data_IF_640084644902
#
_entry.id   IF_640084644902
#
_cell.length_a   1.000
_cell.length_b   1.000
_cell.length_c   1.000
_cell.angle_alpha   90.00
_cell.angle_beta   90.00
_cell.angle_gamma   90.00
#
_symmetry.space_group_name_H-M   'P 1'
#
loop_
_entity.id
_entity.type
_entity.pdbx_description
1 polymer ?
#
# COMPACT_ATOMS: atom_id res chain seq x y z
N UNK A 1 -15.41 9.50 -32.13
CA UNK A 1 -16.01 7.90 -31.36
C UNK A 1 -15.75 8.32 -29.96
N UNK A 2 -16.75 7.67 -29.23
CA UNK A 2 -15.83 7.59 -27.74
C UNK A 2 -15.71 6.38 -27.06
N UNK A 3 -14.17 6.12 -26.80
CA UNK A 3 -13.62 5.18 -26.42
C UNK A 3 -14.08 4.58 -25.04
N UNK A 4 -15.57 3.59 -24.84
CA UNK A 4 -15.64 3.45 -23.47
C UNK A 4 -14.71 3.01 -22.88
N UNK A 5 -14.64 2.72 -21.60
CA UNK A 5 -13.91 1.80 -20.46
C UNK A 5 -13.90 0.31 -20.58
N UNK A 6 -13.48 -0.55 -20.51
CA UNK A 6 -13.16 -2.23 -20.44
C UNK A 6 -14.48 -2.28 -19.59
N UNK A 7 -14.94 -3.19 -19.83
CA UNK A 7 -16.06 -4.10 -19.05
C UNK A 7 -15.28 -4.96 -17.69
N UNK A 8 -15.85 -5.56 -17.20
CA UNK A 8 -15.02 -6.62 -15.89
C UNK A 8 -14.73 -7.54 -16.66
N UNK A 9 -15.53 -8.17 -17.35
CA UNK A 9 -15.02 -9.55 -18.25
C UNK A 9 -14.04 -8.80 -19.48
N UNK A 10 -13.66 -7.77 -20.18
CA UNK A 10 -12.95 -7.56 -21.31
C UNK A 10 -11.47 -7.65 -20.03
N UNK A 11 -11.52 -6.76 -18.63
CA UNK A 11 -10.71 -6.38 -17.77
C UNK A 11 -9.44 -7.84 -17.57
N UNK A 12 -11.04 -8.66 -17.56
CA UNK A 12 -9.82 -9.80 -16.94
C UNK A 12 -9.46 -10.45 -18.14
N UNK A 13 -9.97 -10.60 -19.29
CA UNK A 13 -9.29 -11.25 -20.63
C UNK A 13 -8.07 -10.34 -20.53
N UNK A 14 -7.90 -9.24 -20.92
CA UNK A 14 -6.77 -8.51 -20.99
C UNK A 14 -5.71 -8.42 -20.06
N UNK A 15 -5.79 -8.35 -18.78
CA UNK A 15 -5.09 -9.28 -17.65
C UNK A 15 -4.49 -10.39 -17.89
N UNK A 16 -5.45 -11.43 -18.21
CA UNK A 16 -4.99 -12.79 -18.83
C UNK A 16 -3.82 -12.66 -19.52
N UNK A 17 -4.24 -12.57 -20.91
CA UNK A 17 -3.57 -12.18 -22.32
C UNK A 17 -2.36 -11.16 -21.60
N UNK A 18 -2.30 -10.20 -21.11
CA UNK A 18 -0.93 -9.66 -20.84
C UNK A 18 -0.17 -10.51 -19.24
N UNK A 19 -0.70 -10.87 -18.84
CA UNK A 19 0.05 -11.76 -18.22
C UNK A 19 0.75 -12.98 -18.96
N UNK A 20 0.11 -13.52 -19.99
CA UNK A 20 0.73 -14.76 -20.80
C UNK A 20 2.52 -14.11 -21.94
N UNK A 21 2.15 -12.97 -21.80
CA UNK A 21 3.34 -11.74 -22.46
C UNK A 21 4.21 -11.57 -21.46
N UNK A 22 3.84 -11.36 -20.66
CA UNK A 22 4.76 -10.33 -19.37
C UNK A 22 5.66 -12.07 -18.68
N UNK A 23 4.83 -13.34 -18.44
CA UNK A 23 5.00 -14.18 -18.23
C UNK A 23 5.76 -14.43 -16.48
N UNK A 24 6.34 -15.13 -15.74
CA UNK A 24 6.99 -15.02 -14.43
C UNK A 24 7.87 -13.91 -14.47
N UNK A 25 7.56 -13.08 -13.17
CA UNK A 25 7.19 -13.62 -12.13
C UNK A 25 5.56 -12.97 -12.02
N UNK A 26 4.91 -12.66 -13.33
CA UNK A 26 3.60 -11.81 -13.13
C UNK A 26 2.85 -13.05 -13.01
N UNK A 27 1.48 -12.84 -12.12
CA UNK A 27 0.00 -13.37 -11.85
C UNK A 27 -1.21 -12.50 -11.71
N UNK A 28 -2.00 -13.06 -12.43
CA UNK A 28 -3.31 -12.46 -11.84
C UNK A 28 -4.45 -12.62 -10.81
N UNK A 29 -4.80 -12.10 -10.00
CA UNK A 29 -5.06 -12.35 -8.54
C UNK A 29 -6.32 -11.85 -8.65
N UNK A 30 -7.21 -12.20 -7.52
CA UNK A 30 -8.73 -11.54 -7.63
C UNK A 30 -10.05 -12.22 -8.56
N UNK A 31 -10.58 -11.00 -8.50
CA UNK A 31 -12.09 -11.43 -9.36
C UNK A 31 -13.00 -10.35 -9.44
N UNK A 32 -13.95 -10.13 -10.51
CA UNK A 32 -14.48 -9.37 -10.76
C UNK A 32 -13.60 -7.61 -11.28
N UNK A 33 -14.68 -6.79 -10.38
CA UNK A 33 -13.47 -5.50 -10.51
C UNK A 33 -12.58 -5.52 -9.57
N UNK A 34 -12.09 -6.46 -8.67
CA UNK A 34 -10.57 -6.34 -8.13
C UNK A 34 -9.64 -7.39 -8.76
N UNK A 35 -10.08 -7.87 -9.99
CA UNK A 35 -8.98 -8.22 -10.74
C UNK A 35 -8.00 -7.68 -10.94
N UNK A 36 -6.64 -8.06 -10.55
CA UNK A 36 -5.13 -7.16 -10.25
C UNK A 36 -4.34 -8.39 -10.88
N UNK A 37 -3.15 -7.64 -11.68
CA UNK A 37 -1.65 -8.08 -12.14
C UNK A 37 -0.89 -8.05 -11.07
N UNK A 38 -0.01 -8.82 -10.23
CA UNK A 38 0.50 -9.04 -9.23
C UNK A 38 2.11 -9.75 -9.24
N UNK A 39 3.09 -9.04 -9.16
CA UNK A 39 4.40 -9.82 -9.64
C UNK A 39 4.62 -10.91 -7.93
N UNK A 40 4.80 -12.17 -8.20
CA UNK A 40 5.16 -13.11 -7.17
C UNK A 40 6.01 -12.46 -6.46
N UNK A 41 6.41 -13.48 -5.06
CA UNK A 41 7.47 -12.82 -4.20
C UNK A 41 7.62 -11.63 -3.57
N UNK A 42 5.97 -11.40 -3.08
CA UNK A 42 5.74 -10.29 -2.42
C UNK A 42 6.40 -10.20 -1.03
N UNK A 43 7.00 -8.84 -0.85
CA UNK A 43 7.70 -8.66 0.36
C UNK A 43 6.91 -7.78 0.87
N UNK A 44 7.70 -6.82 1.99
CA UNK A 44 6.94 -5.50 2.45
C UNK A 44 5.81 -4.80 1.56
N UNK A 45 6.29 -4.74 0.31
CA UNK A 45 5.56 -3.75 -0.83
C UNK A 45 4.59 -4.61 -1.21
N UNK A 46 3.41 -4.27 -1.61
CA UNK A 46 2.68 -5.15 -2.21
C UNK A 46 2.34 -4.11 -3.58
N UNK A 47 2.96 -4.48 -4.94
CA UNK A 47 2.88 -3.72 -5.93
C UNK A 47 1.97 -4.51 -6.98
N UNK A 48 1.18 -3.54 -8.04
CA UNK A 48 0.15 -4.66 -8.85
C UNK A 48 -0.33 -3.20 -9.64
N UNK A 49 -0.72 -4.24 -10.73
CA UNK A 49 -1.67 -3.07 -11.36
C UNK A 49 -3.37 -3.41 -11.98
N UNK A 50 -3.86 -2.24 -11.89
CA UNK A 50 -5.14 -2.72 -11.28
C UNK A 50 -5.97 -2.04 -12.60
N UNK A 51 -7.42 -1.85 -13.10
CA UNK A 51 -7.91 -0.93 -13.76
C UNK A 51 -9.45 -0.70 -13.31
N UNK A 52 -9.46 0.61 -12.91
CA UNK A 52 -10.91 1.24 -12.61
C UNK A 52 -11.84 1.25 -13.77
N UNK A 53 -13.04 0.62 -13.80
CA UNK A 53 -14.06 0.94 -14.68
C UNK A 53 -14.60 2.19 -14.31
N UNK A 54 -14.08 3.37 -14.61
CA UNK A 54 -14.85 4.58 -14.93
C UNK A 54 -15.43 4.79 -16.39
N UNK A 55 -16.10 5.84 -16.89
CA UNK A 55 -16.61 6.32 -18.07
C UNK A 55 -15.46 5.89 -19.39
N UNK A 56 -14.16 6.66 -18.77
CA UNK A 56 -13.01 6.41 -19.37
C UNK A 56 -12.01 5.33 -19.77
N UNK A 57 -12.23 4.47 -18.55
CA UNK A 57 -11.13 3.22 -18.04
C UNK A 57 -10.30 3.97 -17.50
N UNK A 58 -9.71 3.55 -16.42
CA UNK A 58 -8.17 4.00 -16.11
C UNK A 58 -7.42 2.94 -15.28
N UNK A 59 -5.90 2.81 -15.85
CA UNK A 59 -4.85 1.78 -15.25
C UNK A 59 -4.25 2.06 -13.51
N UNK A 60 -4.30 1.46 -13.21
CA UNK A 60 -3.44 2.26 -12.34
C UNK A 60 -2.19 1.06 -11.37
N UNK A 61 -1.41 1.83 -11.74
CA UNK A 61 0.06 1.42 -10.99
C UNK A 61 -0.14 1.69 -9.01
N UNK A 62 0.03 0.50 -8.50
CA UNK A 62 -0.04 0.72 -6.86
C UNK A 62 1.33 -0.02 -6.61
N UNK A 63 1.65 0.31 -5.71
CA UNK A 63 3.02 0.07 -4.32
C UNK A 63 2.25 0.63 -3.20
N UNK A 64 2.25 -0.11 -2.24
CA UNK A 64 1.22 -0.28 -0.49
C UNK A 64 2.10 -0.53 0.03
N UNK A 65 2.75 -0.05 1.37
CA UNK A 65 3.52 -1.19 2.23
C UNK A 65 2.48 -1.85 3.18
N UNK A 66 3.13 -3.10 3.25
CA UNK A 66 1.91 -3.50 3.89
C UNK A 66 2.28 -3.80 5.48
N UNK A 67 3.24 -3.14 6.11
CA UNK A 67 3.54 -3.13 7.40
C UNK A 67 2.23 -3.32 8.22
N UNK A 68 1.18 -2.24 7.48
CA UNK A 68 -0.25 -1.34 8.51
C UNK A 68 -1.17 -1.61 7.61
N UNK A 69 -2.35 -1.80 7.93
CA UNK A 69 -3.89 -2.07 7.44
C UNK A 69 -3.73 -1.34 6.00
N UNK A 70 -4.08 -1.32 5.00
CA UNK A 70 -4.55 -0.59 4.06
C UNK A 70 -5.74 -0.13 3.94
N UNK A 71 -5.54 1.27 3.69
CA UNK A 71 -7.34 1.80 3.53
C UNK A 71 -7.93 1.20 2.49
N UNK A 72 -9.11 1.98 2.89
CA UNK A 72 -10.68 1.05 1.79
C UNK A 72 -10.11 2.16 0.05
N UNK A 73 -9.48 2.77 0.34
CA UNK A 73 -9.48 3.37 -1.36
C UNK A 73 -7.99 3.12 -1.74
N UNK A 74 -7.18 2.08 -1.16
CA UNK A 74 -5.73 1.34 -1.63
C UNK A 74 -6.32 0.33 -2.04
N UNK A 75 -7.67 -1.00 -1.53
CA UNK A 75 -8.06 -1.83 -2.04
C UNK A 75 -9.27 -2.03 -3.24
N UNK A 76 -9.42 -0.70 -3.13
CA UNK A 76 -10.24 -0.18 -4.88
C UNK A 76 -11.32 -0.97 -4.64
N UNK A 77 -12.08 -0.82 -3.70
CA UNK A 77 -13.49 -1.63 -3.54
C UNK A 77 -14.52 -0.49 -3.87
N UNK A 78 -13.79 0.97 -4.29
CA UNK A 78 -15.24 2.30 -4.38
C UNK A 78 -14.25 2.24 -6.26
N UNK A 79 -13.47 1.49 -6.80
CA UNK A 79 -12.52 2.44 -7.47
C UNK A 79 -11.69 3.02 -6.78
N UNK A 80 -10.06 2.48 -6.97
CA UNK A 80 -9.23 3.23 -6.58
C UNK A 80 -9.43 4.68 -6.18
N UNK A 81 -10.06 5.76 -4.57
CA UNK A 81 -9.76 7.08 -5.23
C UNK A 81 -8.62 7.78 -5.07
N UNK A 82 -8.33 8.42 -6.37
CA UNK A 82 -7.14 9.35 -6.28
C UNK A 82 -6.02 9.96 -5.72
N UNK A 83 -6.48 9.86 -4.23
CA UNK A 83 -5.06 9.97 -3.01
C UNK A 83 -4.04 9.82 -2.65
N UNK A 84 -3.35 8.72 -3.30
CA UNK A 84 -2.47 8.44 -3.06
C UNK A 84 -1.79 8.10 -4.51
N UNK A 85 -1.50 9.50 -4.87
CA UNK A 85 -0.87 9.93 -5.94
C UNK A 85 0.55 10.53 -5.35
N UNK A 86 1.57 9.70 -5.30
CA UNK A 86 3.04 10.21 -5.68
C UNK A 86 3.26 11.40 -6.52
N UNK A 87 3.48 12.71 -5.72
CA UNK A 87 3.92 13.72 -6.06
C UNK A 87 4.60 13.98 -7.71
N UNK A 88 4.45 12.89 -8.51
CA UNK A 88 4.96 13.33 -10.00
C UNK A 88 4.75 12.07 -10.67
N UNK A 89 3.64 11.77 -11.73
CA UNK A 89 3.61 11.13 -13.17
C UNK A 89 2.81 11.47 -13.59
N UNK A 90 3.65 11.79 -15.20
CA UNK A 90 2.92 12.58 -16.07
C UNK A 90 2.33 11.02 -17.18
N UNK A 91 2.20 10.21 -16.48
CA UNK A 91 1.43 8.49 -17.24
C UNK A 91 -0.11 8.06 -16.64
N UNK A 92 -0.83 9.01 -16.78
CA UNK A 92 -1.98 8.44 -16.87
C UNK A 92 -2.42 7.62 -18.23
N UNK A 93 -2.38 6.96 -18.70
CA UNK A 93 -2.72 6.37 -19.12
C UNK A 93 -4.23 5.95 -19.40
N UNK A 94 -5.21 6.31 -20.13
CA UNK A 94 -6.57 6.29 -20.60
C UNK A 94 -6.98 4.78 -21.57
N UNK A 95 -7.75 4.60 -20.72
CA UNK A 95 -8.22 3.19 -21.47
C UNK A 95 -7.64 2.77 -22.86
N UNK A 96 -8.12 4.13 -23.68
CA UNK A 96 -7.88 3.64 -25.26
C UNK A 96 -6.25 3.72 -25.87
N UNK A 97 -5.52 3.46 -24.84
CA UNK A 97 -3.62 3.70 -25.37
C UNK A 97 -3.41 2.22 -24.95
N UNK A 98 -4.19 1.31 -24.21
CA UNK A 98 -3.78 0.13 -23.40
C UNK A 98 -4.84 -0.96 -23.38
N UNK A 99 -5.84 -1.16 -24.45
CA UNK A 99 -6.49 -2.07 -24.51
C UNK A 99 -5.97 -3.43 -25.01
N UNK A 100 -4.79 -3.07 -25.96
CA UNK A 100 -3.99 -4.07 -26.62
C UNK A 100 -3.26 -4.93 -25.31
N UNK A 101 -2.88 -6.49 -25.18
CA UNK A 101 -2.04 -7.65 -24.30
C UNK A 101 -0.99 -6.63 -24.28
N UNK A 102 -0.48 -6.50 -25.61
CA UNK A 102 1.26 -6.06 -25.88
C UNK A 102 1.62 -4.53 -25.05
N UNK A 103 0.54 -3.50 -25.54
CA UNK A 103 0.77 -2.17 -25.45
C UNK A 103 0.91 -2.34 -23.67
N UNK A 104 -0.32 -3.29 -23.03
CA UNK A 104 -0.20 -3.18 -21.46
C UNK A 104 1.26 -3.79 -21.10
N UNK A 105 1.39 -4.47 -21.56
CA UNK A 105 2.71 -5.40 -21.11
C UNK A 105 3.77 -4.88 -20.50
N UNK A 106 4.10 -3.89 -22.09
CA UNK A 106 5.18 -3.07 -22.45
C UNK A 106 4.83 -1.41 -20.94
N UNK A 107 3.97 -0.93 -21.22
CA UNK A 107 3.10 0.02 -20.08
C UNK A 107 4.09 -0.89 -18.54
N UNK A 108 3.70 -1.89 -18.33
CA UNK A 108 3.65 -2.71 -17.32
C UNK A 108 5.27 -2.37 -16.83
N UNK A 109 6.22 -3.21 -17.73
CA UNK A 109 7.34 -2.87 -17.67
C UNK A 109 8.45 -1.87 -17.65
N UNK A 110 8.02 -0.74 -18.12
CA UNK A 110 8.11 0.56 -17.43
C UNK A 110 7.62 1.14 -16.36
N UNK A 111 6.11 0.72 -15.74
CA UNK A 111 6.16 1.33 -14.36
C UNK A 111 6.84 0.70 -13.64
N UNK A 112 7.18 -0.80 -13.94
CA UNK A 112 7.76 -1.64 -13.13
C UNK A 112 9.30 -1.09 -12.76
N UNK A 113 9.97 -1.02 -13.84
CA UNK A 113 11.18 -0.61 -13.51
C UNK A 113 11.83 0.45 -13.16
N UNK A 114 10.52 1.50 -13.26
CA UNK A 114 10.73 3.30 -13.23
C UNK A 114 10.40 3.05 -11.30
N UNK A 115 9.48 2.32 -10.62
CA UNK A 115 9.09 2.72 -9.63
C UNK A 115 8.68 1.18 -8.64
N UNK A 116 8.34 0.35 -9.40
CA UNK A 116 8.65 -1.12 -8.20
C UNK A 116 9.57 -1.34 -8.07
N UNK A 117 10.86 -1.90 -9.08
CA UNK A 117 12.35 -2.16 -8.67
C UNK A 117 13.00 -0.99 -8.07
N UNK A 118 12.38 0.00 -8.21
CA UNK A 118 13.42 1.42 -7.22
C UNK A 118 12.38 1.43 -5.90
N UNK A 119 11.52 0.88 -5.24
CA UNK A 119 10.94 0.81 -3.95
C UNK A 119 12.55 0.47 -3.31
N UNK A 120 12.45 1.24 -2.23
CA UNK A 120 14.05 1.15 -1.43
C UNK A 120 13.48 0.04 0.27
N UNK A 121 14.85 -0.32 0.32
CA UNK A 121 14.91 -0.94 1.64
C UNK A 121 14.15 -0.07 2.60
N UNK A 122 13.71 -0.86 3.59
CA UNK A 122 13.03 -0.20 4.89
C UNK A 122 13.49 1.00 5.40
N UNK A 123 15.21 0.52 5.37
CA UNK A 123 15.61 1.70 6.40
C UNK A 123 16.07 3.01 5.38
N UNK A 124 16.71 2.29 4.13
CA UNK A 124 17.00 3.89 3.04
C UNK A 124 14.94 4.73 3.15
N UNK A 125 14.09 4.08 2.90
CA UNK A 125 12.81 4.40 2.92
C UNK A 125 12.58 5.45 4.32
N UNK A 126 12.90 5.07 5.22
CA UNK A 126 12.46 5.54 6.85
C UNK A 126 13.59 6.84 6.64
N UNK A 127 14.37 6.85 6.63
CA UNK A 127 15.55 7.81 6.02
C UNK A 127 14.49 8.94 5.07
N UNK A 128 14.81 8.71 4.17
CA UNK A 128 13.51 9.46 3.26
C UNK A 128 12.80 10.26 4.23
N UNK A 129 11.97 9.30 4.63
CA UNK A 129 10.49 9.70 5.40
C UNK A 129 10.82 11.02 6.46
N UNK A 130 12.03 10.49 7.20
CA UNK A 130 12.51 11.08 8.14
C UNK A 130 12.58 12.86 7.89
N UNK A 131 13.78 12.38 6.59
CA UNK A 131 13.84 14.00 6.36
C UNK A 131 12.43 15.13 5.25
N UNK A 132 11.95 13.95 4.88
CA UNK A 132 10.85 14.78 4.39
C UNK A 132 9.97 15.46 5.28
N UNK A 133 9.43 14.70 6.49
CA UNK A 133 8.49 15.13 8.39
C UNK A 133 9.70 15.88 8.53
N UNK A 134 10.97 16.20 8.71
CA UNK A 134 11.40 17.15 8.89
C UNK A 134 11.54 18.54 8.51
N UNK A 135 11.46 18.44 7.37
CA UNK A 135 11.30 19.57 6.37
C UNK A 135 10.08 19.97 6.22
N UNK A 136 9.17 19.07 6.79
CA UNK A 136 7.50 19.62 6.46
C UNK A 136 7.09 20.10 7.64
N UNK A 137 7.80 20.10 8.75
CA UNK A 137 7.42 20.42 10.52
C UNK A 137 8.06 21.76 10.22
N UNK A 138 8.62 22.29 9.25
CA UNK A 138 8.89 24.07 9.59
C UNK A 138 7.86 24.89 9.15
N UNK A 139 6.36 23.81 8.60
CA UNK A 139 5.31 24.78 8.58
C UNK A 139 3.79 24.42 8.91
N UNK A 140 3.34 24.92 9.63
CA UNK A 140 2.10 24.34 9.88
C UNK A 140 0.88 23.68 8.95
N UNK A 141 0.95 24.11 7.82
CA UNK A 141 0.59 23.77 6.06
C UNK A 141 1.30 22.88 5.77
N UNK A 142 2.53 22.60 5.89
CA UNK A 142 3.29 21.32 5.65
C UNK A 142 3.21 20.04 6.58
N UNK A 143 3.17 20.44 7.73
CA UNK A 143 2.26 19.25 8.89
C UNK A 143 1.47 18.67 8.58
N UNK A 144 0.54 19.95 8.19
CA UNK A 144 -0.82 19.18 7.51
C UNK A 144 -0.91 18.64 6.89
N UNK A 145 -0.03 18.53 5.80
CA UNK A 145 0.10 17.84 4.35
C UNK A 145 1.18 16.29 4.52
N UNK A 146 1.44 16.30 6.00
CA UNK A 146 2.24 15.20 6.63
C UNK A 146 1.15 14.27 7.49
N UNK A 147 0.10 14.86 7.21
CA UNK A 147 -1.32 13.99 8.10
C UNK A 147 -0.95 12.38 7.93
N UNK A 148 -2.07 11.44 8.19
CA UNK A 148 -2.59 10.65 8.20
C UNK A 148 -1.96 9.44 7.70
N UNK A 149 -1.81 8.94 6.60
CA UNK A 149 -0.70 8.35 5.40
C UNK A 149 0.90 8.11 5.79
N UNK A 150 1.19 9.41 5.67
CA UNK A 150 2.26 9.69 5.61
C UNK A 150 2.86 9.16 7.12
N UNK A 151 2.36 10.29 8.03
CA UNK A 151 2.57 9.65 9.21
C UNK A 151 2.61 7.99 10.03
N UNK A 152 1.12 7.70 9.39
CA UNK A 152 1.00 6.25 9.65
C UNK A 152 2.74 5.51 9.01
N UNK A 153 2.74 5.60 7.72
CA UNK A 153 3.67 4.63 7.27
C UNK A 153 4.98 5.33 8.12
N UNK A 154 5.45 6.31 8.18
CA UNK A 154 6.64 7.13 9.16
C UNK A 154 6.94 5.99 10.12
N UNK A 155 5.54 5.92 11.41
CA UNK A 155 5.63 5.47 12.58
C UNK A 155 5.63 3.67 12.13
N UNK A 156 5.00 3.37 11.15
CA UNK A 156 5.36 1.96 11.06
C UNK A 156 6.44 1.16 11.37
N UNK A 157 7.34 2.89 10.56
CA UNK A 157 8.83 2.42 9.43
C UNK A 157 9.66 2.15 11.02
N UNK A 158 9.27 3.35 11.92
CA UNK A 158 10.38 3.52 13.25
C UNK A 158 9.85 2.03 13.94
N UNK A 159 9.24 2.01 14.20
CA UNK A 159 8.41 0.45 14.76
C UNK A 159 9.04 -0.73 14.20
N UNK A 160 8.91 -0.82 13.02
CA UNK A 160 9.62 -2.37 12.55
C UNK A 160 11.20 -2.20 12.19
N UNK A 161 11.90 -1.36 12.18
CA UNK A 161 12.91 -0.57 12.16
C UNK A 161 13.86 -0.42 13.90
N UNK A 162 12.81 -0.24 14.58
CA UNK A 162 12.53 -0.04 16.13
C UNK A 162 14.34 1.33 16.23
N UNK A 163 14.29 2.24 15.26
CA UNK A 163 14.94 3.51 15.50
C UNK A 163 14.60 4.58 16.38
N UNK A 164 13.85 4.00 17.30
CA UNK A 164 13.32 5.26 18.79
C UNK A 164 13.08 4.40 19.90
N UNK A 165 13.42 4.95 21.32
CA UNK A 165 13.16 4.76 22.23
C UNK A 165 11.68 3.94 22.38
N UNK A 166 11.38 3.07 23.17
CA UNK A 166 9.84 2.77 23.73
C UNK A 166 9.05 3.85 24.09
N UNK A 167 9.64 4.91 24.84
CA UNK A 167 8.87 5.99 24.81
C UNK A 167 8.42 7.34 23.39
N UNK A 168 9.65 6.77 22.66
CA UNK A 168 9.52 7.78 21.47
C UNK A 168 7.94 7.06 20.32
N UNK A 169 8.66 5.44 20.30
CA UNK A 169 7.52 5.03 19.71
C UNK A 169 6.06 5.33 20.80
N UNK A 170 5.99 5.16 21.33
CA UNK A 170 4.34 5.44 21.99
C UNK A 170 3.96 6.33 21.96
N UNK A 171 4.66 7.58 21.96
CA UNK A 171 4.31 9.08 21.41
C UNK A 171 3.95 9.13 20.20
N UNK A 172 4.81 8.54 18.91
CA UNK A 172 4.90 8.40 17.45
C UNK A 172 3.17 7.83 17.78
N UNK A 173 3.05 6.72 18.31
CA UNK A 173 1.60 6.11 18.08
C UNK A 173 0.48 6.67 18.55
N UNK A 174 0.65 7.22 19.31
CA UNK A 174 -0.31 7.99 19.92
C UNK A 174 -0.57 9.85 19.30
N UNK A 175 0.20 10.16 18.61
CA UNK A 175 0.23 10.65 17.11
C UNK A 175 -0.71 10.79 16.23
N UNK A 176 -0.52 9.53 15.73
CA UNK A 176 -1.21 9.25 14.97
C UNK A 176 -2.89 8.59 15.09
N UNK A 177 -3.23 7.83 16.17
CA UNK A 177 -4.22 8.27 17.10
C UNK A 177 -5.07 9.10 17.60
N UNK A 178 -3.86 10.41 17.67
CA UNK A 178 -4.77 11.79 17.82
C UNK A 178 -5.27 12.30 16.30
N UNK A 179 -4.23 11.92 14.91
CA UNK A 179 -4.51 12.57 14.06
C UNK A 179 -6.01 12.82 13.78
N UNK A 180 -6.85 13.58 13.21
CA UNK A 180 -8.30 14.32 13.06
C UNK A 180 -8.39 13.56 11.70
N UNK A 181 -7.60 13.41 10.85
CA UNK A 181 -7.79 13.02 9.54
C UNK A 181 -8.00 10.66 9.84
N UNK A 182 -7.48 10.78 10.72
CA UNK A 182 -7.48 8.93 11.04
C UNK A 182 -8.61 8.67 11.41
N UNK A 183 -9.34 9.71 12.06
CA UNK A 183 -10.71 9.45 13.28
C UNK A 183 -11.80 9.91 12.85
N UNK A 184 -11.71 11.19 12.31
CA UNK A 184 -12.79 12.01 12.14
C UNK A 184 -13.59 12.12 10.78
N UNK A 185 -12.83 12.00 9.67
CA UNK A 185 -13.35 12.70 8.42
C UNK A 185 -14.36 11.51 7.63
N UNK A 186 -13.95 10.39 7.81
CA UNK A 186 -14.35 9.11 6.82
C UNK A 186 -14.24 7.91 7.66
N UNK A 187 -15.14 7.45 8.76
CA UNK A 187 -14.76 6.30 9.10
C UNK A 187 -15.29 5.02 8.19
N UNK A 188 -15.83 5.26 7.40
CA UNK A 188 -16.04 4.10 6.01
C UNK A 188 -14.52 3.92 5.24
N UNK A 189 -13.80 4.94 4.73
CA UNK A 189 -12.89 4.98 4.42
C UNK A 189 -11.70 4.44 5.43
N UNK A 190 -11.81 3.87 6.58
CA UNK A 190 -10.80 3.32 7.50
C UNK A 190 -10.95 1.82 8.11
N UNK A 191 -12.52 1.30 7.54
CA UNK A 191 -13.11 0.04 7.76
C UNK A 191 -13.27 -0.62 6.35
N UNK A 192 -12.60 -1.73 7.05
CA UNK A 192 -12.42 -3.02 5.74
C UNK A 192 -13.66 -3.51 5.34
N UNK A 193 -14.00 -3.62 4.36
CA UNK A 193 -15.32 -4.48 4.18
C UNK A 193 -15.56 -5.56 4.30
N UNK A 194 -14.40 -6.24 4.79
CA UNK A 194 -14.31 -7.76 5.43
C UNK A 194 -14.21 -7.87 6.64
N UNK A 195 -14.26 -6.45 7.71
CA UNK A 195 -14.45 -6.98 9.35
C UNK A 195 -13.26 -6.96 9.65
N UNK A 196 -12.00 -6.98 9.23
CA UNK A 196 -10.90 -6.71 9.60
C UNK A 196 -10.56 -5.68 10.75
N UNK A 197 -9.24 -5.25 11.71
CA UNK A 197 -9.35 -4.64 12.24
C UNK A 197 -9.45 -3.31 11.55
N UNK A 198 -9.73 -2.52 11.96
CA UNK A 198 -10.25 -0.72 12.22
C UNK A 198 -8.50 -0.42 12.31
N UNK A 199 -8.12 0.74 11.67
CA UNK A 199 -6.42 1.30 11.86
C UNK A 199 -6.64 1.63 13.47
N UNK A 200 -7.58 2.43 13.70
CA UNK A 200 -7.79 2.66 15.69
C UNK A 200 -7.59 1.67 16.40
N UNK A 201 -7.93 0.36 15.48
CA UNK A 201 -7.87 -0.75 16.66
C UNK A 201 -6.52 -1.42 16.73
N UNK A 202 -5.57 -1.37 15.74
CA UNK A 202 -4.36 -1.75 14.94
C UNK A 202 -3.50 -0.84 15.75
N UNK A 203 -3.56 0.45 15.62
CA UNK A 203 -2.28 1.18 16.22
C UNK A 203 -2.64 0.97 17.98
N UNK A 204 -4.02 0.95 18.24
CA UNK A 204 -4.16 0.85 20.11
C UNK A 204 -3.71 -0.43 20.29
N UNK A 205 -3.75 -1.79 19.37
CA UNK A 205 -3.14 -3.02 20.10
C UNK A 205 -1.55 -2.77 19.85
N UNK A 206 -1.00 -2.34 18.69
CA UNK A 206 0.46 -2.11 18.33
C UNK A 206 1.11 -1.22 19.91
N UNK A 207 0.61 0.01 20.47
CA UNK A 207 0.60 0.71 21.46
C UNK A 207 0.58 -0.21 22.75
N UNK A 208 -0.25 -1.41 22.98
CA UNK A 208 -0.36 -2.05 23.97
C UNK A 208 0.55 -2.62 24.24
N UNK A 209 1.18 -3.48 22.62
CA UNK A 209 2.20 -4.42 22.35
C UNK A 209 3.35 -3.61 22.60
N UNK A 210 3.92 -2.56 22.59
CA UNK A 210 5.28 -1.71 22.43
C UNK A 210 5.56 -0.92 23.89
N UNK A 211 4.31 -0.91 24.77
CA UNK A 211 4.29 -0.94 26.16
C UNK A 211 4.35 -2.08 26.92
N UNK A 212 4.40 -3.46 26.56
CA UNK A 212 4.95 -4.51 27.29
C UNK A 212 6.16 -4.88 26.90
N UNK A 213 6.89 -4.07 25.98
CA UNK A 213 7.79 -4.38 25.50
C UNK A 213 8.05 -5.92 24.67
N UNK A 214 7.24 -6.47 24.22
CA UNK A 214 6.96 -7.72 23.39
C UNK A 214 7.36 -7.43 21.73
N UNK A 215 8.30 -7.31 21.66
CA UNK A 215 9.13 -7.67 20.47
C UNK A 215 8.40 -8.94 19.17
N UNK A 216 8.19 -10.20 19.83
CA UNK A 216 7.51 -11.04 19.33
C UNK A 216 5.95 -11.19 19.34
N UNK A 217 5.74 -10.44 19.64
CA UNK A 217 3.84 -10.28 19.66
C UNK A 217 4.03 -8.55 18.87
N UNK A 218 4.80 -8.08 18.51
CA UNK A 218 4.55 -6.57 17.34
C UNK A 218 4.78 -7.45 16.30
N UNK A 219 5.80 -8.31 15.93
CA UNK A 219 6.13 -8.76 14.75
C UNK A 219 5.35 -9.95 14.16
N UNK A 220 4.71 -10.10 15.25
CA UNK A 220 3.42 -11.35 15.27
C UNK A 220 2.11 -10.18 13.99
N UNK A 221 1.73 -9.44 15.26
CA UNK A 221 0.71 -8.52 14.99
C UNK A 221 0.84 -8.10 13.22
N UNK A 222 1.84 -7.58 12.85
CA UNK A 222 2.43 -6.94 11.47
C UNK A 222 2.19 -7.92 10.65
N UNK A 223 2.64 -9.23 10.76
CA UNK A 223 2.59 -10.42 9.82
C UNK A 223 1.24 -10.69 9.48
N UNK A 224 0.42 -10.84 10.68
CA UNK A 224 -0.96 -10.92 10.88
C UNK A 224 -2.01 -9.86 9.70
N UNK A 225 -1.25 -8.25 10.28
CA UNK A 225 -2.07 -7.97 9.24
C UNK A 225 -1.58 -7.77 7.40
N UNK A 226 -0.23 -8.28 7.42
CA UNK A 226 0.24 -8.50 6.81
C UNK A 226 -0.53 -9.31 5.23
N UNK A 227 -0.77 -10.12 6.30
CA UNK A 227 -1.81 -11.91 5.60
C UNK A 227 -2.96 -11.29 5.54
N UNK A 228 -3.75 -10.68 6.00
CA UNK A 228 -5.11 -9.91 5.96
C UNK A 228 -5.38 -9.03 4.74
N UNK A 229 -4.01 -7.98 4.57
CA UNK A 229 -4.24 -7.15 3.34
C UNK A 229 -3.88 -8.48 2.09
N UNK A 230 -2.94 -9.30 2.20
CA UNK A 230 -3.27 -10.05 0.84
C UNK A 230 -3.91 -11.11 0.28
N UNK A 231 -4.53 -11.31 1.27
CA UNK A 231 -6.24 -12.10 1.36
C UNK A 231 -7.69 -10.99 0.78
N UNK A 232 -7.17 -10.27 1.29
CA UNK A 232 -8.12 -9.18 0.82
C UNK A 232 -8.23 -9.20 -0.86
N UNK A 233 -7.28 -9.04 -1.56
CA UNK A 233 -6.50 -9.37 -2.88
C UNK A 233 -7.00 -10.50 -3.34
N UNK A 234 -7.16 -11.68 -2.21
CA UNK A 234 -7.10 -13.03 -3.33
C UNK A 234 -5.87 -13.60 -4.13
N UNK A 235 -4.57 -13.02 -2.98
CA UNK A 235 -3.23 -13.52 -3.56
C UNK A 235 -2.98 -14.80 -2.16
N UNK A 236 -2.17 -15.61 -2.91
CA UNK A 236 -2.29 -17.40 -2.37
C UNK A 236 -0.86 -16.79 -1.63
N UNK A 237 -0.83 -17.37 -0.49
CA UNK A 237 0.35 -17.37 0.43
C UNK A 237 1.37 -17.60 -0.41
N UNK A 238 1.61 -18.74 -1.37
CA UNK A 238 2.44 -19.41 -2.38
C UNK A 238 3.26 -18.11 -3.08
N UNK A 239 2.41 -16.87 -3.03
CA UNK A 239 3.15 -16.06 -3.84
C UNK A 239 3.82 -15.10 -3.12
N UNK A 240 3.60 -15.23 -1.56
CA UNK A 240 4.40 -14.30 -0.58
C UNK A 240 5.39 -14.58 -0.65
N UNK A 241 6.74 -13.74 -0.48
CA UNK A 241 8.21 -13.68 0.30
C UNK A 241 8.22 -13.75 1.93
N UNK A 242 8.92 -14.16 2.62
CA UNK A 242 8.92 -14.01 3.88
C UNK A 242 9.84 -12.59 3.80
N UNK A 243 9.39 -11.96 5.16
CA UNK A 243 10.21 -10.41 5.21
C UNK A 243 10.79 -10.53 6.70
N UNK A 244 12.36 -10.11 6.41
CA UNK A 244 12.66 -9.59 7.60
C UNK A 244 12.59 -8.53 8.34
N UNK A 245 12.47 -8.81 9.74
CA UNK A 245 12.51 -7.59 10.37
C UNK A 245 13.80 -7.47 11.09
N UNK A 246 14.46 -5.57 10.49
CA UNK A 246 15.77 -5.47 11.06
C UNK A 246 15.95 -5.67 12.75
N UNK A 247 17.09 -5.37 12.81
CA UNK A 247 17.41 -5.41 14.50
C UNK A 247 17.10 -4.34 15.00
N UNK A 248 16.41 -4.24 15.83
CA UNK A 248 16.36 -2.45 16.79
C UNK A 248 17.70 -1.90 16.83
N UNK A 249 17.54 -0.39 16.69
CA UNK A 249 18.78 0.24 16.96
C UNK A 249 18.68 0.51 18.39
N UNK A 250 17.68 0.46 19.43
CA UNK A 250 17.22 0.59 20.50
C UNK A 250 16.25 -0.85 21.25
N UNK A 251 17.33 -1.16 22.45
CA UNK A 251 16.02 -2.58 23.22
C UNK A 251 14.87 -2.11 23.61
N UNK A 252 13.98 -3.02 23.21
CA UNK A 252 12.44 -3.52 23.24
C UNK A 252 11.83 -3.64 24.61
#
# INVERSE_FOLDING_TARGET
>A
MIIMGATTPQWKQLAADTRDILGDPWEVAGSGRKTILVRRGIGWWQQHISYEPTTLGRFIAYSGFLGKPLAYTQIGDSGGTTSDRFPSDPRQRRSRDLHDPQALADWILAVASEQFDTVPDLNDHLTRLEEVHHRRAETPVAQQMFSSRSLQLLVMLRVICGTRSREGLLADIDDVLADPDTALRNPATFRRADGGPTYPQFFTSLRGIIAAADRPAMQQLILDTRRDNLRHYKIPESWVSGVTFPAPEHPW
#
